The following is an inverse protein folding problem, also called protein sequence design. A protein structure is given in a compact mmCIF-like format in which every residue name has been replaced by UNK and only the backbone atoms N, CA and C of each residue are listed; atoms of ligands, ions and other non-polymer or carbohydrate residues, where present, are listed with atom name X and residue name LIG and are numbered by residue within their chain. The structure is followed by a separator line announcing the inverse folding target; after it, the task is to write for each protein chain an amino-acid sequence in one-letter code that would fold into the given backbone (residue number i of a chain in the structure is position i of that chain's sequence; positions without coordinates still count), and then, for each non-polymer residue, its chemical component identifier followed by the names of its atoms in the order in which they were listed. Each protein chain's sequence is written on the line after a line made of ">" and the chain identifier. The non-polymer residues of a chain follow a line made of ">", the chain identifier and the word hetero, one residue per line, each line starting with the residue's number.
data_IF_236781136633
#
_entry.id   IF_236781136633
#
_cell.length_a   1.000
_cell.length_b   1.000
_cell.length_c   1.000
_cell.angle_alpha   90.00
_cell.angle_beta   90.00
_cell.angle_gamma   90.00
#
_symmetry.space_group_name_H-M   'P 1'
#
loop_
_entity.id
_entity.type
_entity.pdbx_description
1 polymer ?
#
# COMPACT_ATOMS: atom_id res chain seq x y z
N UNK A 1 -7.26 -4.44 27.47
CA UNK A 1 -6.76 -5.78 26.63
C UNK A 1 -6.83 -4.10 25.31
N UNK A 2 -5.60 -4.06 24.79
CA UNK A 2 -5.32 -3.30 23.59
C UNK A 2 -5.65 -3.98 22.75
N UNK A 3 -6.72 -4.42 22.12
CA UNK A 3 -7.03 -4.87 20.74
C UNK A 3 -5.43 -4.82 19.50
N UNK A 4 -5.54 -6.09 18.96
CA UNK A 4 -3.81 -6.32 18.48
C UNK A 4 -4.47 -5.11 17.15
N UNK A 5 -3.46 -4.73 16.67
CA UNK A 5 -3.25 -3.90 15.15
C UNK A 5 -4.26 -4.95 14.45
N UNK A 6 -5.38 -4.27 13.86
CA UNK A 6 -6.16 -5.24 13.02
C UNK A 6 -5.46 -5.66 11.43
N UNK A 7 -4.27 -4.48 10.72
CA UNK A 7 -3.59 -4.34 9.43
C UNK A 7 -2.08 -4.67 9.89
N UNK A 8 -2.18 -5.57 8.99
CA UNK A 8 -0.53 -6.62 8.82
C UNK A 8 -0.02 -6.31 7.49
N UNK A 9 1.32 -6.13 7.54
CA UNK A 9 2.25 -6.14 6.10
C UNK A 9 1.39 -6.95 5.43
N UNK A 10 1.24 -6.20 4.15
CA UNK A 10 0.90 -7.33 2.96
C UNK A 10 -0.71 -7.33 2.84
N UNK A 11 -0.87 -6.61 3.74
CA UNK A 11 -2.50 -6.37 3.71
C UNK A 11 -3.12 -5.08 2.44
N UNK A 12 -4.30 -5.26 1.79
CA UNK A 12 -4.55 -4.23 0.78
C UNK A 12 -5.36 -3.36 1.89
N UNK A 13 -5.60 -2.11 1.89
CA UNK A 13 -6.22 -1.26 2.34
C UNK A 13 -6.76 -0.47 1.54
N UNK A 14 -8.07 -0.11 1.68
CA UNK A 14 -8.49 1.52 0.92
C UNK A 14 -7.87 2.35 2.25
N UNK A 15 -7.38 3.60 1.64
CA UNK A 15 -6.19 4.70 2.47
C UNK A 15 -6.98 5.99 1.92
N UNK A 16 -7.01 6.62 2.85
CA UNK A 16 -7.49 8.64 2.80
C UNK A 16 -5.94 9.20 2.62
N UNK A 17 -5.79 9.05 1.50
CA UNK A 17 -3.97 10.09 0.99
C UNK A 17 -4.55 11.06 1.00
N UNK A 18 -5.43 11.89 1.48
CA UNK A 18 -5.57 13.45 1.18
C UNK A 18 -6.44 13.86 0.11
N UNK A 19 -6.83 15.77 -0.19
CA UNK A 19 -7.53 15.78 -1.82
C UNK A 19 -6.81 17.13 -1.70
N UNK A 20 -5.60 16.66 -2.38
CA UNK A 20 -5.18 17.76 -2.94
C UNK A 20 -4.09 17.02 -4.61
N UNK A 21 -4.96 17.14 -6.02
CA UNK A 21 -4.27 16.30 -7.12
C UNK A 21 -3.22 17.20 -7.51
N UNK A 22 -3.38 18.48 -7.23
CA UNK A 22 -2.03 19.45 -7.78
C UNK A 22 -0.88 19.07 -7.60
N UNK A 23 -0.42 18.27 -7.00
CA UNK A 23 0.86 17.60 -6.48
C UNK A 23 1.39 16.62 -7.20
N UNK A 24 2.32 16.13 -7.57
CA UNK A 24 2.19 14.44 -8.07
C UNK A 24 1.92 13.41 -7.37
N UNK A 25 1.93 13.85 -5.60
CA UNK A 25 1.51 12.69 -4.92
C UNK A 25 0.23 11.74 -5.49
N UNK A 26 0.38 10.71 -4.93
CA UNK A 26 -0.88 10.15 -5.01
C UNK A 26 -2.16 10.63 -3.77
N UNK A 27 -3.65 10.73 -3.85
CA UNK A 27 -4.43 11.38 -3.45
C UNK A 27 -5.66 11.06 -3.22
N UNK A 28 -6.55 10.96 -2.53
CA UNK A 28 -8.08 10.65 -2.30
C UNK A 28 -8.00 9.19 -1.80
N UNK A 29 -8.86 8.90 -2.00
CA UNK A 29 -9.25 7.03 -1.64
C UNK A 29 -8.20 6.47 -2.74
N UNK A 30 -7.63 5.45 -1.70
CA UNK A 30 -7.12 4.34 -2.89
C UNK A 30 -6.93 3.46 -1.95
N UNK A 31 -6.95 2.01 -3.18
CA UNK A 31 -5.98 0.87 -2.40
C UNK A 31 -4.63 1.30 -2.31
N UNK A 32 -4.27 0.54 -1.08
CA UNK A 32 -2.58 0.94 -0.95
C UNK A 32 -2.29 -0.68 -0.09
N UNK A 33 -1.14 -1.27 -0.47
CA UNK A 33 -0.53 -2.13 0.34
C UNK A 33 0.24 -1.98 1.61
N UNK A 34 0.18 -2.08 2.65
CA UNK A 34 1.08 -2.24 3.97
C UNK A 34 2.70 -3.30 3.80
N UNK A 35 3.27 -2.04 4.01
CA UNK A 35 5.03 -2.60 3.69
C UNK A 35 5.66 -2.20 4.50
N UNK A 36 4.99 -1.73 5.64
CA UNK A 36 5.95 -1.55 6.89
C UNK A 36 5.76 -3.22 7.80
N UNK A 37 7.23 -3.07 8.39
CA UNK A 37 6.85 -4.35 9.59
C UNK A 37 5.77 -4.31 10.99
N UNK A 38 5.04 -5.27 11.05
CA UNK A 38 4.03 -5.26 11.99
C UNK A 38 4.40 -5.07 12.91
N UNK A 39 5.84 -5.09 13.70
CA UNK A 39 6.95 -3.96 14.52
C UNK A 39 6.44 -2.69 14.84
N UNK A 40 5.93 -1.91 13.60
CA UNK A 40 5.63 -0.39 13.89
C UNK A 40 4.94 -0.32 13.73
N UNK A 41 3.68 -1.33 13.93
CA UNK A 41 1.95 -1.08 14.22
C UNK A 41 1.48 -0.91 15.77
N UNK A 42 2.65 -0.75 16.82
CA UNK A 42 2.75 -0.11 17.67
C UNK A 42 1.32 0.77 17.89
N UNK A 43 0.54 0.35 18.67
CA UNK A 43 -0.67 1.17 19.53
C UNK A 43 -0.11 2.48 19.90
N UNK A 44 0.53 2.83 20.19
CA UNK A 44 1.58 4.11 21.07
C UNK A 44 2.23 5.40 19.26
N UNK A 45 2.37 4.53 18.40
CA UNK A 45 2.72 5.14 17.13
C UNK A 45 1.24 5.35 16.15
N UNK A 46 0.82 4.52 15.92
CA UNK A 46 -0.70 4.69 15.21
C UNK A 46 -0.27 5.25 13.52
N UNK A 47 1.16 5.21 13.35
CA UNK A 47 1.61 4.89 11.84
C UNK A 47 1.67 3.44 11.13
N UNK A 48 1.57 3.57 9.81
CA UNK A 48 1.73 2.30 8.97
C UNK A 48 2.53 3.13 7.39
N UNK A 49 3.60 2.19 6.84
CA UNK A 49 3.87 2.52 5.77
C UNK A 49 3.05 1.58 4.57
N UNK A 50 2.54 2.65 3.45
CA UNK A 50 1.83 1.97 2.56
C UNK A 50 2.73 2.24 1.49
N UNK A 51 2.27 1.46 0.14
CA UNK A 51 2.48 1.51 -1.08
C UNK A 51 1.04 2.01 -1.90
N UNK A 52 0.61 3.16 -2.55
CA UNK A 52 -0.86 3.35 -2.93
C UNK A 52 -0.84 2.45 -4.23
N UNK A 53 -2.11 2.24 -4.78
CA UNK A 53 -2.07 1.75 -6.29
C UNK A 53 -3.04 2.76 -7.24
N UNK A 54 -2.83 3.00 -8.28
CA UNK A 54 -3.73 2.94 -9.48
C UNK A 54 -4.22 2.13 -10.29
N UNK A 55 -5.56 2.54 -10.86
CA UNK A 55 -6.07 1.87 -12.06
C UNK A 55 -5.27 2.51 -13.10
N UNK A 56 -4.87 3.28 -13.36
CA UNK A 56 -4.49 4.11 -14.36
C UNK A 56 -2.72 3.73 -14.59
N UNK A 57 -2.81 2.52 -15.43
CA UNK A 57 -2.08 1.72 -15.94
C UNK A 57 -1.22 2.36 -16.83
N UNK A 58 0.46 2.37 -15.83
CA UNK A 58 1.65 2.89 -16.80
C UNK A 58 2.81 1.84 -16.80
N UNK A 59 3.26 1.82 -17.54
CA UNK A 59 4.50 0.88 -17.75
C UNK A 59 6.03 1.48 -17.44
N UNK A 60 5.82 1.49 -15.79
CA UNK A 60 7.17 1.80 -15.32
C UNK A 60 7.60 0.81 -14.86
N UNK A 61 9.02 0.85 -14.40
CA UNK A 61 9.94 -0.34 -13.63
C UNK A 61 9.42 -0.07 -12.47
N UNK A 62 8.97 1.23 -11.46
CA UNK A 62 8.75 1.77 -10.31
C UNK A 62 7.16 0.99 -10.11
N UNK A 63 6.63 0.55 -11.22
CA UNK A 63 5.14 0.00 -10.90
C UNK A 63 5.23 -1.80 -11.07
N UNK A 64 4.60 -1.99 -9.80
CA UNK A 64 3.83 -3.78 -9.83
C UNK A 64 2.37 -3.31 -10.26
N UNK A 65 2.53 -4.41 -11.51
CA UNK A 65 0.88 -4.19 -11.95
C UNK A 65 0.58 -5.78 -11.32
N UNK A 66 -1.01 -5.14 -10.73
CA UNK A 66 -1.35 -6.66 -9.55
C UNK A 66 -2.80 -6.96 -10.14
N UNK A 67 -3.42 -8.01 -10.16
CA UNK A 67 -4.76 -8.29 -11.16
C UNK A 67 -5.75 -8.70 -9.90
N UNK A 68 -6.99 -8.48 -10.53
CA UNK A 68 -7.90 -8.52 -9.49
C UNK A 68 -7.85 -9.94 -9.11
N UNK A 69 -8.35 -10.51 -7.97
CA UNK A 69 -8.68 -11.72 -7.49
C UNK A 69 -9.36 -11.71 -6.28
N UNK A 70 -9.72 -12.87 -5.69
CA UNK A 70 -10.84 -13.33 -4.60
C UNK A 70 -10.39 -13.25 -3.67
N UNK A 71 -9.21 -12.98 -2.80
CA UNK A 71 -8.21 -12.36 -2.01
C UNK A 71 -7.55 -10.99 -1.41
N UNK A 72 -7.29 -10.03 -2.69
CA UNK A 72 -6.59 -9.04 -2.70
C UNK A 72 -7.94 -8.03 -2.79
N UNK A 73 -9.26 -7.88 -2.85
CA UNK A 73 -10.39 -7.24 -3.09
C UNK A 73 -10.13 -5.73 -3.89
N UNK A 74 -9.43 -5.79 -5.07
CA UNK A 74 -9.49 -5.20 -6.38
C UNK A 74 -10.59 -5.85 -6.97
N UNK A 75 -11.40 -4.16 -7.92
CA UNK A 75 -12.50 -4.53 -8.66
C UNK A 75 -12.17 -4.06 -10.00
N UNK A 76 -10.21 -3.92 -10.39
CA UNK A 76 -9.41 -4.01 -11.09
C UNK A 76 -8.37 -4.22 -11.37
N UNK A 77 -7.51 -4.56 -12.67
CA UNK A 77 -6.44 -4.44 -12.53
C UNK A 77 -5.86 -3.22 -12.25
N UNK A 78 -4.03 -3.24 -10.95
CA UNK A 78 -3.80 -1.98 -10.36
C UNK A 78 -2.44 -2.39 -10.25
N UNK A 79 -2.01 -0.74 -10.74
CA UNK A 79 -0.25 -0.12 -10.13
C UNK A 79 -0.24 0.08 -9.14
N UNK A 80 0.64 -1.07 -8.16
CA UNK A 80 0.88 -0.10 -7.21
C UNK A 80 2.56 0.62 -7.20
N UNK A 81 2.13 2.24 -7.27
CA UNK A 81 3.61 2.77 -7.48
C UNK A 81 4.86 2.68 -6.42
N UNK A 82 5.87 2.08 -6.00
CA UNK A 82 6.31 2.32 -4.90
C UNK A 82 7.41 3.14 -4.58
N UNK A 83 7.48 4.35 -5.82
CA UNK A 83 7.64 5.74 -5.77
C UNK A 83 6.88 6.71 -4.95
N UNK A 84 5.81 6.37 -4.26
CA UNK A 84 4.50 7.11 -4.16
C UNK A 84 4.91 6.56 -2.54
N UNK A 85 5.56 5.85 -2.12
CA UNK A 85 5.92 4.88 -0.50
C UNK A 85 5.79 6.15 0.47
N UNK A 86 5.04 6.03 1.33
CA UNK A 86 5.00 6.30 2.26
C UNK A 86 4.35 6.58 3.74
N UNK A 87 4.81 7.06 4.58
CA UNK A 87 3.87 7.00 5.86
C UNK A 87 2.83 7.16 6.16
N UNK A 88 1.57 6.81 6.33
CA UNK A 88 0.02 7.49 7.14
C UNK A 88 0.19 6.85 8.54
N UNK A 89 -0.97 7.94 8.84
CA UNK A 89 -1.36 7.50 10.47
C UNK A 89 -2.44 6.72 9.99
N UNK A 90 -2.42 5.65 11.02
CA UNK A 90 -2.87 4.06 10.68
C UNK A 90 -4.37 4.47 11.25
N UNK A 91 -5.41 5.96 11.38
CA UNK A 91 -6.30 6.14 11.24
C UNK A 91 -7.04 6.82 9.53
N UNK A 92 -6.14 6.49 9.00
CA UNK A 92 -6.30 6.84 7.19
C UNK A 92 -6.70 5.41 6.91
N UNK A 93 -6.38 4.29 7.34
CA UNK A 93 -7.02 2.79 6.66
C UNK A 93 -8.49 2.89 7.25
N UNK A 94 -9.07 2.95 5.94
CA UNK A 94 -10.35 3.06 6.25
C UNK A 94 -11.14 2.10 6.42
N UNK A 95 -10.71 0.87 5.66
CA UNK A 95 -11.23 -0.52 5.17
C UNK A 95 -10.45 -1.39 4.52
N UNK A 96 -10.47 -2.54 5.69
CA UNK A 96 -9.62 -3.75 4.75
C UNK A 96 -10.08 -4.32 3.61
N UNK A 97 -9.11 -4.30 2.34
CA UNK A 97 -10.10 -5.16 1.28
C UNK A 97 -9.66 -6.50 0.88
N UNK A 98 -8.39 -6.71 1.69
CA UNK A 98 -7.94 -8.06 1.59
C UNK A 98 -6.46 -8.29 1.45
N UNK A 99 -5.66 -9.28 0.93
CA UNK A 99 -4.13 -9.38 1.11
C UNK A 99 -3.58 -9.79 -0.39
N UNK A 100 -2.49 -9.03 -0.80
CA UNK A 100 -1.95 -9.28 -1.95
C UNK A 100 -1.03 -11.20 -1.83
N UNK A 101 -1.03 -11.45 -3.08
CA UNK A 101 -0.31 -13.00 -2.95
C UNK A 101 1.23 -12.83 -2.55
N UNK A 102 1.92 -13.95 -2.46
CA UNK A 102 3.31 -13.78 -2.55
C UNK A 102 4.31 -13.14 -3.35
N UNK A 103 3.74 -13.84 -4.86
CA UNK A 103 4.55 -12.78 -6.13
C UNK A 103 4.06 -11.46 -5.76
N UNK A 104 2.90 -10.91 -5.71
CA UNK A 104 2.48 -9.76 -5.99
C UNK A 104 3.19 -8.94 -4.95
N UNK A 105 3.75 -8.92 -3.92
CA UNK A 105 3.86 -9.09 -2.97
C UNK A 105 5.63 -8.45 -2.86
N UNK A 106 6.30 -9.63 -3.39
CA UNK A 106 7.68 -10.03 -3.80
C UNK A 106 7.71 -9.09 -4.62
N UNK A 107 7.39 -9.10 -5.74
CA UNK A 107 7.73 -7.36 -7.15
C UNK A 107 7.20 -6.20 -6.34
N UNK A 108 6.43 -6.12 -5.21
CA UNK A 108 6.42 -4.38 -5.13
C UNK A 108 7.68 -4.38 -4.20
N UNK A 109 8.19 -5.31 -2.97
CA UNK A 109 9.14 -5.61 -2.54
C UNK A 109 10.53 -4.68 -3.46
N UNK A 110 10.60 -5.60 -4.10
CA UNK A 110 11.85 -5.94 -5.04
C UNK A 110 11.92 -4.54 -5.52
N UNK A 111 10.93 -3.61 -5.62
CA UNK A 111 11.36 -2.14 -6.59
C UNK A 111 11.11 -1.22 -5.58
N UNK A 112 10.74 -1.36 -4.43
CA UNK A 112 11.01 -0.67 -3.44
C UNK A 112 12.44 -1.17 -2.63
N UNK A 113 13.23 -2.19 -2.57
CA UNK A 113 14.48 -2.13 -2.24
C UNK A 113 15.15 -1.35 -3.42
N UNK A 114 14.49 -1.55 -4.67
CA UNK A 114 15.62 -0.76 -5.43
C UNK A 114 15.05 0.57 -5.64
N UNK A 115 14.26 1.53 -5.56
CA UNK A 115 14.24 2.46 -5.53
C UNK A 115 14.82 3.48 -4.29
N UNK A 116 15.05 2.41 -3.16
CA UNK A 116 15.60 2.95 -1.72
C UNK A 116 17.00 2.51 -1.43
N UNK A 117 17.23 2.06 -2.79
CA UNK A 117 19.08 1.30 -2.81
C UNK A 117 19.58 0.79 -1.85
N UNK A 118 18.09 -0.13 -0.92
CA UNK A 118 18.58 -1.63 -0.11
C UNK A 118 19.12 -2.71 -0.87
N UNK A 119 20.41 -2.99 -0.95
CA UNK A 119 20.96 -4.58 -1.34
C UNK A 119 20.89 -5.88 -0.22
#
# INVERSE_FOLDING_TARGET
>A
MSAEPTHRRGDVWLVDLGNDPSDPEQAFMRPALIVSDDALHHPRLRMVVVVPATSRLRRLSLHAVVQPNADNGLDEASAFQAEQVRAVSSRRLVRRLGRLGVEDRHAIYDILRSILALH
#
